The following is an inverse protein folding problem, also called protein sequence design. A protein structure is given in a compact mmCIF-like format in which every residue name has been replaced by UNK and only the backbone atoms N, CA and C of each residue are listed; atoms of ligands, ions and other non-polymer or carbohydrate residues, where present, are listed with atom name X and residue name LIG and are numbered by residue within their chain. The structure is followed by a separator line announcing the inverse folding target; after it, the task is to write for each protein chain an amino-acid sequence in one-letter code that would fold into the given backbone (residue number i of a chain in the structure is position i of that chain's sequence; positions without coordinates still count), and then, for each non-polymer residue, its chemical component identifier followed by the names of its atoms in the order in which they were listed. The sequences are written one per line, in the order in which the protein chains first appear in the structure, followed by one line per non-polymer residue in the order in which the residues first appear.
data_IF_394278453434
#
_entry.id   IF_394278453434
#
_cell.length_a   1.000
_cell.length_b   1.000
_cell.length_c   1.000
_cell.angle_alpha   90.00
_cell.angle_beta   90.00
_cell.angle_gamma   90.00
#
_symmetry.space_group_name_H-M   'P 1'
#
loop_
_entity.id
_entity.type
_entity.pdbx_description
1 polymer ?
#
# COMPACT_ATOMS: atom_id res chain seq x y z
N UNK A 1 8.50 -8.81 -4.94
CA UNK A 1 7.88 -8.00 -3.88
C UNK A 1 8.07 -6.69 -3.95
N UNK A 2 6.82 -6.03 -4.62
CA UNK A 2 6.80 -4.51 -4.78
C UNK A 2 7.40 -3.64 -3.89
N UNK A 3 7.67 -2.41 -4.21
CA UNK A 3 8.30 -1.39 -3.64
C UNK A 3 7.23 -0.12 -3.67
N UNK A 4 7.01 0.66 -2.30
CA UNK A 4 6.06 1.92 -2.56
C UNK A 4 6.98 2.50 -1.26
N UNK A 5 6.57 4.40 -1.85
CA UNK A 5 6.48 5.05 -0.96
C UNK A 5 4.92 5.83 -0.89
N UNK A 6 4.85 6.58 0.32
CA UNK A 6 3.87 7.25 0.85
C UNK A 6 4.11 8.64 1.87
N UNK A 7 3.57 9.61 1.17
CA UNK A 7 4.12 11.01 1.89
C UNK A 7 2.60 11.70 2.90
N UNK A 8 2.98 12.87 3.49
CA UNK A 8 2.12 13.47 4.48
C UNK A 8 2.63 14.97 4.83
N UNK A 9 2.26 15.53 4.14
CA UNK A 9 3.01 17.20 5.19
C UNK A 9 2.63 17.98 4.18
N UNK A 10 3.67 19.49 4.20
CA UNK A 10 3.24 20.67 2.98
C UNK A 10 3.43 20.03 1.88
N UNK A 11 2.84 20.61 0.91
CA UNK A 11 2.49 20.30 -0.54
C UNK A 11 4.00 20.50 -1.20
N UNK A 12 4.20 19.20 -1.84
CA UNK A 12 6.03 19.09 -2.59
C UNK A 12 5.21 18.64 -3.83
N UNK A 13 6.16 19.25 -4.96
CA UNK A 13 6.10 18.07 -5.95
C UNK A 13 6.42 16.75 -5.99
N UNK A 14 6.02 15.80 -6.90
CA UNK A 14 6.08 14.08 -6.19
C UNK A 14 7.41 13.71 -6.65
N UNK A 15 7.89 14.73 -7.88
CA UNK A 15 9.47 14.10 -8.48
C UNK A 15 10.52 14.29 -7.31
N UNK A 16 10.41 15.32 -6.17
CA UNK A 16 10.97 15.54 -5.00
C UNK A 16 11.03 14.13 -4.26
N UNK A 17 10.22 13.15 -4.39
CA UNK A 17 10.54 12.47 -3.45
C UNK A 17 10.68 11.05 -4.43
N UNK A 18 9.86 10.86 -5.52
CA UNK A 18 9.95 9.64 -6.30
C UNK A 18 10.67 9.47 -7.27
N UNK A 19 11.77 10.47 -7.60
CA UNK A 19 12.53 10.68 -8.98
C UNK A 19 13.97 11.21 -8.61
N UNK A 20 14.04 12.43 -7.96
CA UNK A 20 15.37 12.64 -7.63
C UNK A 20 16.26 12.15 -6.44
N UNK A 21 15.62 11.33 -5.35
CA UNK A 21 16.91 11.15 -4.67
C UNK A 21 17.31 9.60 -5.21
N UNK A 22 18.70 9.82 -4.98
CA UNK A 22 19.58 8.88 -5.51
C UNK A 22 19.28 7.44 -5.77
N UNK A 23 18.89 7.05 -4.42
CA UNK A 23 17.56 5.75 -4.37
C UNK A 23 16.00 5.69 -3.95
N UNK A 24 15.79 6.57 -5.19
CA UNK A 24 14.12 6.79 -5.29
C UNK A 24 13.26 5.69 -6.02
N UNK A 25 12.38 5.77 -5.62
CA UNK A 25 11.32 4.76 -5.95
C UNK A 25 11.66 4.14 -7.29
N UNK A 26 11.95 5.43 -8.18
CA UNK A 26 12.15 5.16 -9.55
C UNK A 26 13.01 4.53 -9.57
N UNK A 27 14.34 4.54 -8.77
CA UNK A 27 15.59 3.64 -8.99
C UNK A 27 15.67 2.52 -8.64
N UNK A 28 14.83 2.13 -7.65
CA UNK A 28 14.30 0.70 -6.79
C UNK A 28 13.65 0.07 -7.73
N UNK A 29 13.01 0.70 -8.74
CA UNK A 29 11.65 -0.21 -9.68
C UNK A 29 12.85 -1.23 -10.79
N UNK A 30 14.26 -0.46 -10.81
CA UNK A 30 15.23 -0.91 -11.75
C UNK A 30 16.00 -1.83 -10.81
N UNK A 31 16.28 -1.57 -9.80
CA UNK A 31 17.31 -1.77 -8.86
C UNK A 31 17.17 -1.95 -7.51
N UNK A 32 16.13 -2.53 -7.01
CA UNK A 32 15.88 -2.71 -5.49
C UNK A 32 16.88 -3.43 -5.03
N UNK A 33 17.20 -3.49 -3.28
CA UNK A 33 18.38 -3.84 -2.73
C UNK A 33 17.42 -4.90 -1.70
N UNK A 34 16.35 -4.45 -1.52
CA UNK A 34 16.15 -5.41 -0.27
C UNK A 34 14.61 -5.94 -0.80
N UNK A 35 14.79 -6.30 -2.19
CA UNK A 35 13.57 -6.58 -2.73
C UNK A 35 14.04 -8.42 -3.28
N UNK A 36 12.76 -9.11 -3.78
CA UNK A 36 12.83 -10.86 -3.64
C UNK A 36 13.50 -10.59 -5.07
N UNK A 37 13.60 -9.41 -5.82
CA UNK A 37 13.90 -9.57 -7.51
C UNK A 37 14.30 -7.79 -7.78
N UNK A 38 15.17 -8.26 -8.37
CA UNK A 38 15.99 -6.95 -8.39
C UNK A 38 15.56 -5.61 -9.09
N UNK A 39 14.04 -5.97 -10.18
CA UNK A 39 13.47 -5.25 -10.96
C UNK A 39 11.93 -5.40 -10.35
N UNK A 40 11.57 -4.60 -10.34
CA UNK A 40 10.03 -4.32 -10.18
C UNK A 40 9.30 -3.43 -11.23
N UNK A 41 9.09 -4.23 -12.50
CA UNK A 41 8.76 -3.64 -13.73
C UNK A 41 7.14 -3.72 -14.02
N UNK A 42 6.33 -4.90 -13.50
CA UNK A 42 5.44 -5.37 -13.92
C UNK A 42 3.95 -4.04 -13.27
N UNK A 43 4.13 -2.98 -13.55
CA UNK A 43 3.52 -1.78 -13.13
C UNK A 43 3.82 -0.89 -12.18
N UNK A 44 3.39 0.10 -12.25
CA UNK A 44 3.50 1.45 -11.78
C UNK A 44 2.11 2.18 -11.36
N UNK A 45 1.73 2.87 -10.11
CA UNK A 45 0.78 3.85 -9.79
C UNK A 45 0.96 5.09 -9.06
N UNK A 46 0.26 5.95 -8.98
CA UNK A 46 0.20 7.32 -8.15
C UNK A 46 -1.09 7.45 -7.49
N UNK A 47 -1.06 7.68 -6.76
CA UNK A 47 -2.64 8.24 -5.90
C UNK A 47 -1.82 9.67 -5.21
N UNK A 48 -2.86 10.69 -5.72
CA UNK A 48 -2.57 12.11 -4.68
C UNK A 48 -3.63 12.71 -4.19
N UNK A 49 -3.90 13.45 -3.39
CA UNK A 49 -4.86 14.72 -3.04
C UNK A 49 -4.56 15.93 -3.31
N UNK A 50 -5.65 16.53 -4.12
CA UNK A 50 -5.02 17.69 -4.75
C UNK A 50 -6.51 18.75 -4.28
N UNK A 51 -6.98 19.51 -5.06
CA UNK A 51 -8.29 20.68 -4.55
C UNK A 51 -9.62 20.15 -4.63
N UNK A 52 -9.65 18.51 -5.14
CA UNK A 52 -11.03 17.66 -4.65
C UNK A 52 -10.63 16.32 -3.42
N UNK A 53 -12.20 16.50 -2.92
CA UNK A 53 -11.96 15.23 -1.81
C UNK A 53 -11.57 14.06 -1.87
N UNK A 54 -11.88 13.97 -3.30
CA UNK A 54 -11.76 12.51 -4.05
C UNK A 54 -9.84 12.84 -4.59
N UNK A 55 -8.99 11.38 -4.30
CA UNK A 55 -7.97 11.46 -5.10
C UNK A 55 -7.80 11.02 -6.68
N UNK A 56 -6.66 11.85 -6.80
CA UNK A 56 -6.33 11.58 -8.17
C UNK A 56 -5.46 10.08 -8.51
N UNK A 57 -5.82 9.48 -9.36
CA UNK A 57 -5.09 8.15 -9.21
C UNK A 57 -4.76 8.24 -11.28
N UNK A 58 -3.20 7.39 -11.09
CA UNK A 58 -2.60 7.06 -12.08
C UNK A 58 -2.43 5.37 -12.09
N UNK A 59 -2.39 4.74 -12.92
CA UNK A 59 -2.03 3.46 -12.71
C UNK A 59 -1.28 3.16 -14.09
N UNK A 60 -0.56 2.65 -14.54
CA UNK A 60 -0.01 1.77 -15.81
C UNK A 60 0.89 0.50 -15.63
N UNK A 61 1.14 -0.32 -16.41
CA UNK A 61 1.63 -1.43 -16.90
C UNK A 61 3.04 -1.78 -17.35
N UNK A 62 3.68 -0.12 -17.78
CA UNK A 62 4.74 -0.22 -17.68
C UNK A 62 6.03 0.03 -16.64
N UNK A 63 6.40 -0.02 -16.52
CA UNK A 63 7.77 -0.24 -15.53
C UNK A 63 7.83 1.91 -15.49
N UNK A 64 8.07 1.81 -14.06
CA UNK A 64 8.06 3.17 -13.80
C UNK A 64 9.00 4.49 -14.20
N UNK A 65 10.35 3.54 -14.58
CA UNK A 65 11.25 4.05 -15.66
C UNK A 65 11.48 4.36 -16.65
N UNK A 66 10.33 3.49 -16.94
CA UNK A 66 10.13 3.85 -19.07
C UNK A 66 8.89 4.95 -19.26
N UNK A 67 8.17 5.28 -18.30
CA UNK A 67 6.72 5.93 -18.25
C UNK A 67 7.02 7.55 -18.16
N UNK A 68 6.58 7.53 -19.60
CA UNK A 68 7.15 9.34 -19.69
C UNK A 68 5.50 9.77 -18.98
N UNK A 69 4.45 9.68 -19.25
CA UNK A 69 3.26 10.03 -18.90
C UNK A 69 3.61 10.18 -17.05
N UNK A 70 3.96 9.22 -16.33
CA UNK A 70 4.21 9.22 -14.94
C UNK A 70 5.37 9.84 -14.64
N UNK A 71 6.31 10.62 -15.32
CA UNK A 71 7.29 11.22 -15.23
C UNK A 71 7.06 12.47 -15.51
N UNK A 72 6.12 13.15 -16.36
CA UNK A 72 5.79 14.33 -16.50
C UNK A 72 4.51 14.53 -15.26
N UNK A 73 3.56 13.64 -14.98
CA UNK A 73 2.77 14.00 -13.62
C UNK A 73 3.56 14.23 -12.35
N UNK A 74 4.55 13.57 -12.29
CA UNK A 74 5.52 13.88 -11.15
C UNK A 74 5.87 15.00 -11.00
N UNK A 75 6.69 15.58 -12.30
CA UNK A 75 6.88 16.89 -12.39
C UNK A 75 6.02 18.33 -12.20
N UNK A 76 5.04 17.72 -12.60
CA UNK A 76 4.16 18.77 -12.50
C UNK A 76 2.93 19.28 -11.39
N UNK A 77 2.69 17.60 -10.93
CA UNK A 77 1.75 17.59 -9.61
C UNK A 77 2.63 18.06 -8.21
N UNK A 78 1.85 18.74 -7.76
CA UNK A 78 2.30 19.12 -6.29
C UNK A 78 0.87 18.70 -4.95
N UNK A 79 1.22 17.66 -4.18
CA UNK A 79 0.41 17.43 -3.07
C UNK A 79 1.10 17.45 -1.85
N UNK A 80 0.00 17.45 -0.44
CA UNK A 80 0.21 17.49 0.65
C UNK A 80 0.34 15.73 0.77
N UNK A 81 -0.50 14.93 0.28
CA UNK A 81 -0.61 13.31 0.75
C UNK A 81 -0.61 13.03 -0.62
N UNK A 82 0.23 11.87 -0.62
CA UNK A 82 0.63 10.92 -2.21
C UNK A 82 1.04 9.84 -1.71
N UNK A 83 0.50 8.09 -2.53
CA UNK A 83 0.82 7.29 -2.64
C UNK A 83 1.57 6.57 -4.31
N UNK A 84 2.33 6.41 -4.06
CA UNK A 84 3.26 5.74 -5.08
C UNK A 84 3.83 4.42 -5.05
N UNK A 85 3.41 3.57 -6.09
CA UNK A 85 3.62 2.05 -5.61
C UNK A 85 3.87 1.53 -7.44
N UNK A 86 5.52 0.58 -6.87
CA UNK A 86 5.86 0.01 -8.26
C UNK A 86 5.82 -1.69 -8.24
N UNK A 87 4.93 -2.10 -9.03
CA UNK A 87 4.39 -3.75 -8.61
C UNK A 87 5.73 -4.41 -9.30
N UNK A 88 5.83 -5.71 -8.84
CA UNK A 88 6.60 -7.05 -8.98
C UNK A 88 5.52 -7.96 -8.50
N UNK A 89 4.86 -8.46 -10.06
CA UNK A 89 3.93 -9.29 -10.06
C UNK A 89 4.56 -11.01 -10.04
N UNK A 90 4.39 -11.26 -8.50
CA UNK A 90 5.11 -12.46 -8.25
C UNK A 90 4.08 -13.51 -8.48
N UNK A 91 2.33 -13.36 -8.68
CA UNK A 91 1.57 -13.90 -8.92
C UNK A 91 0.14 -13.18 -10.09
N UNK A 92 -0.46 -13.96 -10.44
CA UNK A 92 -1.73 -13.53 -11.32
C UNK A 92 -1.29 -12.38 -12.30
N UNK A 93 -2.26 -11.98 -13.05
CA UNK A 93 -1.86 -11.42 -14.94
C UNK A 93 -1.18 -9.60 -14.58
N UNK A 94 -0.54 -9.48 -15.23
CA UNK A 94 -0.18 -7.80 -15.53
C UNK A 94 -1.38 -7.03 -16.07
N UNK A 95 -1.91 -6.68 -15.03
CA UNK A 95 -2.91 -5.47 -15.46
C UNK A 95 -3.02 -4.15 -14.41
N UNK A 96 -4.13 -3.23 -15.25
CA UNK A 96 -3.92 -2.22 -14.19
C UNK A 96 -4.68 -1.80 -13.31
N UNK A 97 -6.06 -3.07 -13.25
CA UNK A 97 -7.10 -3.16 -12.42
C UNK A 97 -5.86 -4.18 -11.48
N UNK A 98 -4.66 -4.69 -11.46
CA UNK A 98 -3.90 -5.21 -10.58
C UNK A 98 -2.95 -4.46 -9.81
N UNK A 99 -2.86 -2.83 -10.09
CA UNK A 99 -2.12 -1.78 -9.60
C UNK A 99 -2.56 -1.18 -8.81
N UNK A 100 -1.26 -1.14 -8.27
CA UNK A 100 -2.08 0.17 -6.85
C UNK A 100 -1.56 1.61 -7.03
N UNK A 101 -2.23 2.83 -6.58
CA UNK A 101 -2.87 2.20 -5.58
C UNK A 101 -4.46 2.46 -6.00
N UNK A 102 -5.15 1.23 -4.51
CA UNK A 102 -6.23 1.63 -4.81
C UNK A 102 -7.55 2.56 -4.59
N UNK A 103 -8.54 3.18 -5.21
CA UNK A 103 -9.71 3.74 -4.66
C UNK A 103 -10.59 3.51 -5.02
N UNK A 104 -11.70 4.41 -3.55
CA UNK A 104 -12.65 4.63 -3.40
C UNK A 104 -13.44 5.37 -2.25
N UNK A 105 -13.91 6.49 -3.15
CA UNK A 105 -14.30 7.60 -2.70
C UNK A 105 -13.08 8.41 -2.21
N UNK A 106 -13.40 8.78 -0.75
CA UNK A 106 -11.94 9.56 -0.44
C UNK A 106 -10.67 8.69 -0.21
N UNK A 107 -10.51 7.34 -0.35
CA UNK A 107 -9.79 6.47 0.20
C UNK A 107 -8.63 5.90 -0.84
N UNK A 108 -7.42 6.04 -0.58
CA UNK A 108 -6.09 5.38 -1.37
C UNK A 108 -5.54 4.58 -0.27
N UNK A 109 -5.72 3.27 -1.02
CA UNK A 109 -5.04 2.06 -0.43
C UNK A 109 -4.51 1.68 -1.42
N UNK A 110 -3.05 0.91 -0.85
CA UNK A 110 -1.84 0.47 -1.32
C UNK A 110 -1.40 -1.04 -0.37
N UNK A 111 -0.92 -2.07 -0.89
CA UNK A 111 -0.43 -3.32 -0.34
C UNK A 111 0.67 -3.93 -1.07
N UNK A 112 1.41 -3.92 0.32
CA UNK A 112 2.50 -5.12 -0.30
C UNK A 112 2.65 -6.69 0.96
N UNK A 113 2.27 -7.74 0.46
CA UNK A 113 1.72 -8.62 0.89
C UNK A 113 0.90 -9.71 0.39
N UNK A 114 0.82 -10.66 0.93
CA UNK A 114 -0.46 -11.83 0.44
C UNK A 114 -1.14 -12.43 1.36
N UNK A 115 -2.51 -13.07 0.93
CA UNK A 115 -3.19 -13.68 1.07
C UNK A 115 -2.42 -15.53 0.62
N UNK A 116 -1.95 -16.03 1.87
CA UNK A 116 -1.47 -17.73 1.48
C UNK A 116 -2.26 -18.72 1.01
N UNK A 117 -2.42 -18.96 -0.07
CA UNK A 117 -2.84 -20.12 -0.98
C UNK A 117 -4.13 -19.33 -1.59
N UNK A 118 -3.78 -17.82 -1.94
CA UNK A 118 -5.07 -17.00 -2.20
C UNK A 118 -5.98 -18.06 -3.52
N UNK A 119 -5.69 -18.18 -4.87
CA UNK A 119 -6.33 -18.84 -5.55
C UNK A 119 -7.26 -20.09 -4.88
N UNK A 120 -7.21 -20.67 -4.26
CA UNK A 120 -7.92 -21.69 -3.20
C UNK A 120 -9.24 -21.21 -2.56
N UNK A 121 -9.01 -19.48 -1.73
CA UNK A 121 -10.05 -19.33 -0.91
C UNK A 121 -10.09 -17.78 -1.43
N UNK A 122 -9.93 -17.25 -2.48
CA UNK A 122 -10.49 -16.32 -3.13
C UNK A 122 -11.92 -16.03 -3.41
N UNK A 123 -13.04 -17.08 -3.63
CA UNK A 123 -14.32 -16.96 -3.80
C UNK A 123 -14.73 -16.75 -2.06
N UNK A 124 -13.99 -17.37 -1.10
CA UNK A 124 -14.91 -16.84 -0.31
C UNK A 124 -13.97 -15.78 0.58
N UNK A 125 -13.10 -15.12 0.49
CA UNK A 125 -12.23 -13.37 0.33
C UNK A 125 -13.02 -12.51 0.14
N UNK A 126 -13.43 -12.46 -1.27
CA UNK A 126 -14.13 -12.06 -2.22
C UNK A 126 -15.71 -11.82 -2.31
N UNK A 127 -16.25 -12.86 -1.30
CA UNK A 127 -18.00 -12.67 -0.58
C UNK A 127 -18.31 -12.01 0.40
N UNK A 128 -16.89 -11.39 0.93
CA UNK A 128 -16.79 -10.68 1.97
C UNK A 128 -17.07 -9.22 2.14
N UNK A 129 -16.78 -9.05 0.50
CA UNK A 129 -16.96 -7.70 -0.56
C UNK A 129 -19.17 -7.58 -0.18
N UNK A 130 -19.23 -6.30 0.16
CA UNK A 130 -20.89 -6.22 -0.07
C UNK A 130 -21.34 -5.82 -1.31
N UNK A 131 -22.41 -6.55 -2.04
CA UNK A 131 -23.12 -6.28 -3.23
C UNK A 131 -23.04 -5.00 -3.47
N UNK A 132 -23.05 -3.69 -3.11
CA UNK A 132 -23.25 -2.49 -3.47
C UNK A 132 -21.40 -1.91 -3.48
N UNK A 133 -20.94 -2.97 -3.22
CA UNK A 133 -19.58 -2.56 -3.31
C UNK A 133 -18.85 -3.52 -4.73
N UNK A 134 -19.37 -4.59 -4.72
CA UNK A 134 -18.87 -5.29 -5.57
C UNK A 134 -18.63 -5.31 -6.93
N UNK A 135 -19.15 -4.20 -7.32
CA UNK A 135 -19.45 -3.85 -8.84
C UNK A 135 -18.24 -3.07 -8.82
N UNK A 136 -17.36 -2.50 -7.54
CA UNK A 136 -15.73 -1.42 -7.49
C UNK A 136 -14.85 -2.85 -7.73
N UNK A 137 -14.76 -4.26 -7.93
CA UNK A 137 -13.99 -4.94 -8.25
C UNK A 137 -13.47 -5.49 -9.21
N UNK A 138 -12.36 -4.76 -10.23
CA UNK A 138 -11.77 -5.15 -11.22
C UNK A 138 -10.90 -5.91 -11.43
N UNK A 139 -9.46 -5.76 -10.29
CA UNK A 139 -8.43 -6.51 -10.58
C UNK A 139 -8.94 -8.21 -10.08
N UNK A 140 -8.04 -9.02 -10.24
CA UNK A 140 -8.15 -10.39 -9.14
C UNK A 140 -7.34 -10.40 -7.79
N UNK A 141 -6.58 -9.43 -8.01
CA UNK A 141 -5.43 -9.72 -6.84
C UNK A 141 -6.02 -9.40 -5.42
N UNK A 142 -5.37 -10.27 -3.89
CA UNK A 142 -5.80 -10.14 -2.93
C UNK A 142 -6.11 -8.49 -2.42
N UNK A 143 -4.69 -7.83 -2.68
CA UNK A 143 -5.19 -6.30 -2.32
C UNK A 143 -6.53 -5.55 -2.29
N UNK A 144 -6.69 -5.91 -3.40
CA UNK A 144 -8.06 -4.74 -3.76
C UNK A 144 -8.94 -5.47 -3.08
N UNK A 145 -9.67 -6.97 -2.93
CA UNK A 145 -10.66 -7.70 -2.50
C UNK A 145 -10.63 -7.74 -0.51
N UNK A 146 -8.89 -7.01 -0.29
CA UNK A 146 -9.20 -7.10 1.46
C UNK A 146 -9.79 -5.40 1.30
N UNK A 147 -8.86 -4.56 0.80
CA UNK A 147 -9.26 -3.06 0.62
C UNK A 147 -10.84 -2.78 0.36
N UNK A 148 -11.80 -3.67 -0.57
CA UNK A 148 -13.38 -3.18 -0.88
C UNK A 148 -13.90 -4.33 0.76
N UNK A 149 -13.30 -5.67 1.12
CA UNK A 149 -14.03 -5.82 2.45
C UNK A 149 -14.02 -5.10 3.06
N UNK A 150 -12.39 -4.21 3.65
CA UNK A 150 -12.49 -3.70 4.66
C UNK A 150 -13.39 -2.26 4.74
N UNK A 151 -13.94 -1.68 3.35
CA UNK A 151 -14.64 -0.51 3.13
C UNK A 151 -16.12 -1.00 3.93
N UNK A 152 -16.44 -2.60 3.49
CA UNK A 152 -17.92 -2.92 4.10
C UNK A 152 -18.00 -3.47 5.50
N UNK A 153 -16.52 -3.13 6.06
CA UNK A 153 -16.53 -3.72 7.69
C UNK A 153 -16.23 -2.41 8.08
N UNK A 154 -16.55 -1.10 7.76
CA UNK A 154 -16.64 0.37 8.07
C UNK A 154 -15.48 0.74 8.17
N UNK A 155 -14.55 0.37 7.30
CA UNK A 155 -12.84 1.44 6.78
C UNK A 155 -13.42 3.34 7.49
N UNK A 156 -14.95 3.37 6.59
CA UNK A 156 -14.73 4.97 7.32
C UNK A 156 -14.81 5.29 8.03
N UNK A 157 -15.47 4.66 9.12
CA UNK A 157 -15.69 5.20 10.78
C UNK A 157 -14.64 4.29 11.71
N UNK A 158 -13.88 3.58 11.28
CA UNK A 158 -12.40 2.61 12.63
C UNK A 158 -11.61 2.02 11.02
N UNK A 159 -10.73 2.19 10.15
CA UNK A 159 -10.06 2.22 9.76
C UNK A 159 -9.13 0.97 10.24
N UNK A 160 -8.61 1.31 11.21
CA UNK A 160 -7.85 -0.23 12.24
C UNK A 160 -8.49 -0.77 12.18
N UNK A 161 -9.58 -0.85 13.25
CA UNK A 161 -10.36 -2.43 13.35
C UNK A 161 -11.08 -2.63 12.09
N UNK A 162 -11.61 -2.13 11.04
CA UNK A 162 -11.92 -2.68 9.88
C UNK A 162 -11.19 -3.20 9.24
N UNK A 163 -9.86 -3.11 9.35
CA UNK A 163 -8.90 -3.93 8.76
C UNK A 163 -8.47 -4.87 9.46
N UNK A 164 -8.51 -5.07 10.83
CA UNK A 164 -7.90 -5.97 11.58
C UNK A 164 -9.28 -7.51 11.70
N UNK A 165 -10.54 -6.93 11.80
CA UNK A 165 -11.71 -7.55 11.23
C UNK A 165 -11.53 -8.33 9.87
N UNK A 166 -11.08 -7.56 9.32
CA UNK A 166 -10.79 -8.27 7.67
C UNK A 166 -10.08 -9.12 7.37
N UNK A 167 -8.53 -8.73 7.80
CA UNK A 167 -8.05 -9.73 8.12
C UNK A 167 -8.07 -11.53 9.10
N UNK A 168 -8.97 -10.80 9.86
CA UNK A 168 -9.13 -11.83 11.45
C UNK A 168 -9.97 -12.98 10.64
N UNK A 169 -11.01 -12.25 9.80
CA UNK A 169 -12.23 -12.70 8.84
C UNK A 169 -11.21 -14.23 7.70
N UNK A 170 -10.24 -13.03 7.39
CA UNK A 170 -9.63 -13.67 6.16
C UNK A 170 -8.72 -15.02 6.91
N UNK A 171 -8.06 -15.05 8.27
CA UNK A 171 -7.74 -15.91 8.75
C UNK A 171 -8.32 -17.41 9.22
N UNK A 172 -9.39 -16.88 9.47
CA UNK A 172 -10.83 -17.82 9.51
C UNK A 172 -10.77 -18.89 8.06
N UNK A 173 -11.24 -18.15 7.39
CA UNK A 173 -11.53 -18.27 5.88
C UNK A 173 -10.22 -19.72 5.46
N UNK A 174 -8.65 -19.17 5.52
CA UNK A 174 -7.93 -20.38 4.82
C UNK A 174 -7.57 -21.42 6.56
N UNK A 175 -8.11 -20.86 7.19
CA UNK A 175 -7.75 -22.49 8.04
C UNK A 175 -9.00 -23.05 8.01
N UNK A 176 -10.25 -22.98 7.81
CA UNK A 176 -11.28 -23.31 7.16
C UNK A 176 -10.77 -24.24 5.94
N UNK A 177 -9.81 -23.92 5.21
CA UNK A 177 -9.66 -24.03 3.75
C UNK A 177 -8.65 -24.77 3.86
N UNK A 178 -7.86 -25.27 4.98
CA UNK A 178 -6.14 -26.28 5.44
C UNK A 178 -5.20 -25.26 4.48
N UNK A 179 -5.29 -23.63 4.57
CA UNK A 179 -4.17 -23.18 4.17
C UNK A 179 -3.12 -23.32 5.19
N UNK A 180 -2.13 -23.51 4.73
CA UNK A 180 -0.57 -23.33 6.13
C UNK A 180 0.09 -21.85 5.38
N UNK A 181 -0.11 -21.54 4.54
CA UNK A 181 0.93 -20.66 3.93
C UNK A 181 0.47 -19.33 4.73
N UNK A 182 1.68 -18.04 5.66
CA UNK A 182 1.34 -16.82 5.73
C UNK A 182 0.38 -15.78 5.48
N UNK A 183 -0.75 -15.11 6.06
CA UNK A 183 -0.89 -13.88 5.21
C UNK A 183 0.09 -12.87 6.03
N UNK A 184 0.50 -11.87 5.07
CA UNK A 184 1.13 -11.15 5.64
C UNK A 184 0.68 -9.44 4.72
N UNK A 185 0.91 -8.74 5.38
CA UNK A 185 -0.01 -7.15 5.10
C UNK A 185 1.30 -6.12 5.78
N UNK A 186 1.75 -5.64 4.90
CA UNK A 186 2.21 -4.39 4.90
C UNK A 186 1.62 -3.04 3.91
N UNK A 187 0.62 -2.75 4.31
CA UNK A 187 -0.15 -1.53 3.61
C UNK A 187 -0.08 -0.14 4.09
N UNK A 188 -0.43 0.48 3.34
CA UNK A 188 -0.44 2.23 3.85
C UNK A 188 -2.23 2.32 3.29
N UNK A 189 -3.06 3.19 4.22
CA UNK A 189 -4.33 3.73 3.73
C UNK A 189 -3.62 5.27 3.94
N UNK A 190 -4.85 5.89 3.14
CA UNK A 190 -4.76 7.21 2.97
C UNK A 190 -6.21 7.48 2.83
N UNK A 191 -6.69 8.95 4.18
CA UNK A 191 -8.25 9.55 3.44
C UNK A 191 -7.96 10.81 3.17
N UNK A 192 -6.96 11.31 2.75
CA UNK A 192 -7.02 13.08 2.45
C UNK A 192 -6.75 13.76 3.16
N UNK A 193 -6.17 13.19 4.70
CA UNK A 193 -6.14 14.05 5.90
C UNK A 193 -4.77 13.06 6.64
N UNK A 194 -4.93 11.79 6.96
CA UNK A 194 -4.14 10.86 7.61
C UNK A 194 -3.43 9.80 6.21
N UNK A 195 -2.44 9.41 6.87
CA UNK A 195 -1.89 8.22 6.51
C UNK A 195 -1.85 7.32 7.84
N UNK A 196 -1.92 5.94 6.98
CA UNK A 196 -2.34 4.81 8.10
C UNK A 196 -1.56 3.87 7.74
N UNK A 197 -0.21 3.70 7.95
CA UNK A 197 0.71 2.41 8.20
C UNK A 197 0.64 1.39 8.46
N UNK A 198 0.41 0.46 7.68
CA UNK A 198 0.34 -1.12 9.12
C UNK A 198 1.43 -2.29 8.52
N UNK A 199 2.38 -2.23 9.39
CA UNK A 199 2.73 -3.76 9.08
C UNK A 199 2.54 -5.04 10.04
N UNK A 200 2.19 -6.28 9.42
CA UNK A 200 1.52 -7.45 10.43
C UNK A 200 1.95 -8.53 9.38
N UNK A 201 2.14 -9.17 9.89
CA UNK A 201 1.91 -11.09 9.57
C UNK A 201 0.95 -12.18 10.42
N UNK A 202 1.03 -13.09 9.62
CA UNK A 202 0.72 -14.01 10.67
C UNK A 202 1.42 -15.01 11.35
N UNK A 203 2.50 -14.66 10.67
CA UNK A 203 3.87 -15.50 11.01
C UNK A 203 4.82 -14.35 11.56
N UNK A 204 6.15 -14.51 11.90
CA UNK A 204 6.90 -13.24 12.30
C UNK A 204 7.97 -13.00 11.14
N UNK A 205 7.37 -12.78 9.97
CA UNK A 205 7.85 -12.16 9.06
C UNK A 205 7.38 -11.24 8.06
N UNK A 206 6.71 -10.26 8.69
CA UNK A 206 5.91 -9.17 8.02
C UNK A 206 6.75 -8.70 7.13
N UNK A 207 6.51 -7.93 5.57
CA UNK A 207 7.50 -7.14 4.99
C UNK A 207 7.85 -5.89 5.51
N UNK A 208 8.99 -5.36 4.82
CA UNK A 208 9.96 -4.55 5.62
C UNK A 208 9.17 -3.33 5.65
N UNK A 209 8.85 -2.17 6.21
CA UNK A 209 7.97 -1.20 6.17
C UNK A 209 8.79 0.20 7.15
N UNK A 210 9.26 0.98 6.73
CA UNK A 210 9.95 2.42 6.87
C UNK A 210 9.21 3.87 7.55
N UNK A 211 9.99 3.93 8.20
CA UNK A 211 9.12 5.96 8.46
C UNK A 211 10.79 7.12 8.49
N UNK A 212 10.50 8.08 8.02
CA UNK A 212 11.25 9.18 8.11
C UNK A 212 10.86 10.34 8.18
N UNK A 213 11.15 11.39 9.04
CA UNK A 213 10.66 12.54 9.31
C UNK A 213 11.39 13.42 8.56
N UNK A 214 10.93 14.31 7.63
CA UNK A 214 11.54 15.27 6.14
C UNK A 214 10.99 16.64 7.13
N UNK A 215 11.85 17.59 6.48
CA UNK A 215 11.64 19.01 6.63
C UNK A 215 10.40 19.25 6.33
N UNK A 216 9.48 18.41 5.59
CA UNK A 216 8.46 18.98 4.74
C UNK A 216 7.01 18.09 5.42
N UNK A 217 7.51 17.13 6.15
CA UNK A 217 6.62 16.37 6.40
C UNK A 217 7.29 14.93 7.05
N UNK A 218 6.21 13.39 6.65
CA UNK A 218 6.39 12.11 7.00
C UNK A 218 6.61 11.49 5.61
N UNK A 219 7.58 10.77 5.72
CA UNK A 219 7.69 9.82 4.57
C UNK A 219 7.64 8.52 5.03
N UNK A 220 7.00 7.40 4.34
CA UNK A 220 6.66 6.10 4.45
C UNK A 220 7.24 5.17 3.73
N UNK A 221 8.07 4.35 3.89
CA UNK A 221 8.45 3.88 2.31
C UNK A 221 9.13 1.72 2.59
N UNK A 222 8.60 0.91 1.85
CA UNK A 222 9.05 -0.24 1.97
C UNK A 222 10.25 -0.42 1.47
N UNK A 223 11.51 0.66 1.59
CA UNK A 223 12.84 0.37 1.79
C UNK A 223 13.32 1.45 1.70
N UNK A 224 14.23 2.12 2.65
CA UNK A 224 14.80 3.27 2.37
C UNK A 224 15.31 4.31 1.23
N UNK A 225 14.97 5.37 1.07
CA UNK A 225 14.97 6.42 -0.16
C UNK A 225 16.11 7.47 0.49
N UNK A 226 16.53 7.58 -0.52
CA UNK A 226 17.49 9.00 -0.33
C UNK A 226 19.45 8.69 -0.52
N UNK A 227 19.83 9.83 -0.03
CA UNK A 227 21.34 9.96 0.25
C UNK A 227 21.84 9.24 1.50
N UNK A 228 23.04 9.05 1.46
CA UNK A 228 23.77 8.28 2.07
C UNK A 228 24.22 9.40 3.24
N UNK A 229 23.39 9.27 4.60
CA UNK A 229 23.15 9.44 5.61
C UNK A 229 21.90 9.66 6.83
N UNK A 230 21.04 9.66 5.95
CA UNK A 230 19.88 9.72 6.09
C UNK A 230 19.38 8.75 6.94
N UNK A 231 18.89 8.75 8.03
CA UNK A 231 18.19 7.80 8.92
C UNK A 231 16.57 7.80 9.22
N UNK A 232 16.51 6.53 8.57
CA UNK A 232 15.25 5.54 8.39
C UNK A 232 15.09 4.93 9.97
N UNK A 233 13.61 4.87 10.34
CA UNK A 233 12.97 4.22 10.97
C UNK A 233 12.11 3.00 11.18
N UNK A 234 12.36 1.52 11.52
CA UNK A 234 11.50 0.57 11.07
C UNK A 234 9.95 0.61 12.02
N UNK A 235 9.13 0.73 10.79
CA UNK A 235 7.91 0.23 11.75
C UNK A 235 7.79 -1.01 12.51
N UNK A 236 7.42 -1.27 13.52
CA UNK A 236 7.77 -2.85 14.41
C UNK A 236 6.19 -3.05 13.80
N UNK A 237 6.97 -4.24 14.45
CA UNK A 237 5.93 -5.60 13.65
C UNK A 237 4.52 -5.65 14.72
N UNK A 238 3.48 -5.70 14.17
CA UNK A 238 2.30 -5.64 14.61
C UNK A 238 1.66 -4.21 15.18
N UNK A 239 2.19 -3.09 14.77
CA UNK A 239 1.87 -1.35 14.41
C UNK A 239 1.40 -1.16 13.78
N UNK A 240 0.35 -0.46 14.05
CA UNK A 240 -0.37 0.82 13.03
C UNK A 240 0.74 1.92 13.51
N UNK A 241 0.95 2.61 12.51
CA UNK A 241 1.68 3.98 12.17
C UNK A 241 0.59 5.34 11.81
N UNK A 242 -0.05 6.32 12.26
CA UNK A 242 -1.19 6.90 12.16
C UNK A 242 -0.56 8.56 12.23
N UNK A 243 0.06 8.78 11.00
CA UNK A 243 0.40 10.10 10.44
C UNK A 243 -0.40 11.29 9.95
N UNK A 244 -1.07 12.42 10.48
CA UNK A 244 -1.46 13.75 9.63
C UNK A 244 -0.04 14.48 9.28
N UNK A 245 -0.76 15.50 9.04
CA UNK A 245 0.58 16.88 8.99
C UNK A 245 1.38 17.11 10.03
N UNK A 246 0.93 16.91 11.03
CA UNK A 246 1.65 17.61 12.22
C UNK A 246 1.92 16.40 13.68
N UNK A 247 0.99 15.76 13.24
CA UNK A 247 1.26 14.36 14.73
C UNK A 247 1.54 12.65 14.00
N UNK A 248 1.99 12.23 14.92
CA UNK A 248 2.42 10.85 14.54
C UNK A 248 2.41 10.05 15.73
N UNK A 249 1.38 8.76 15.58
CA UNK A 249 1.31 7.91 16.77
C UNK A 249 1.70 6.74 16.26
N UNK A 250 2.18 5.92 17.01
CA UNK A 250 2.14 4.38 16.88
C UNK A 250 0.89 3.48 18.17
N UNK A 251 0.41 2.66 17.59
CA UNK A 251 -0.57 1.94 18.12
C UNK A 251 -0.65 0.32 18.01
N UNK A 252 -0.80 -0.32 19.01
CA UNK A 252 -0.85 -2.00 18.68
C UNK A 252 -2.20 -1.90 17.31
N UNK A 253 -1.80 -3.00 16.54
CA UNK A 253 -2.42 -3.69 15.31
C UNK A 253 -2.73 -4.96 15.51
N UNK A 254 -3.52 -5.47 16.45
CA UNK A 254 -4.73 -6.27 16.99
C UNK A 254 -5.04 -6.90 15.96
N UNK A 255 -4.92 -8.28 15.60
CA UNK A 255 -5.71 -9.06 14.71
C UNK A 255 -6.07 -10.65 15.78
N UNK A 256 -7.17 -10.84 15.04
CA UNK A 256 -7.39 -11.70 16.31
C UNK A 256 -7.06 -13.40 15.60
N UNK A 257 -6.99 -13.70 16.21
CA UNK A 257 -6.16 -15.35 15.68
C UNK A 257 -7.44 -16.37 15.18
N UNK A 258 -8.04 -17.40 14.88
CA UNK A 258 -9.02 -18.61 14.84
C UNK A 258 -7.78 -18.87 16.18
N UNK A 259 -9.17 -19.78 16.94
CA UNK A 259 -9.04 -20.71 17.83
C UNK A 259 -8.16 -22.10 17.13
#
# INVERSE_FOLDING_TARGET
MCRFLAYSGEPVFLDTLLIEPASSLVSQSFAAREAKTVVNGDGCGLGWYGARPEPGCYRGTLPAWSDANLASLCHQVSAPIFLAHVRSATSGEVSVANCHPFAAGRHLFMHNGQIGGYDRVRRSIEAMIPNNLYGRRRGNGDSEAIFLAALGQGLDADPVAALARTLASGLHIMQASGIEQALRFTAVLADGQTLRAFRWASDERPPSLYWRRLQSGIAIASEPFGDTGDTWQTIPPGCVMTAGRDNMVFSDFVVARPA
#
